data_IF_167195984783
#
_entry.id   IF_167195984783
#
_cell.length_a   1.000
_cell.length_b   1.000
_cell.length_c   1.000
_cell.angle_alpha   90.00
_cell.angle_beta   90.00
_cell.angle_gamma   90.00
#
_symmetry.space_group_name_H-M   'P 1'
#
loop_
_entity.id
_entity.type
_entity.pdbx_description
1 polymer ?
#
# COMPACT_ATOMS: atom_id res chain seq x y z
N UNK A 1 5.00 24.11 17.74
CA UNK A 1 3.23 24.10 17.64
C UNK A 1 3.06 23.28 19.35
N UNK A 2 3.02 24.10 20.09
CA UNK A 2 2.59 23.78 21.42
C UNK A 2 1.62 23.21 21.81
N UNK A 3 1.03 22.21 22.07
CA UNK A 3 -0.16 21.38 21.84
C UNK A 3 -1.06 21.63 23.46
N UNK A 4 -1.76 23.02 23.85
CA UNK A 4 -1.84 23.04 25.07
C UNK A 4 -2.80 21.89 25.66
N UNK A 5 -2.84 20.72 25.52
CA UNK A 5 -3.76 19.83 25.92
C UNK A 5 -2.72 18.55 26.14
N UNK A 6 -1.42 18.87 25.93
CA UNK A 6 -0.42 17.63 26.09
C UNK A 6 -0.35 16.17 25.20
N UNK A 7 -1.10 16.55 24.69
CA UNK A 7 -1.28 15.29 23.75
C UNK A 7 -0.28 15.20 22.77
N UNK A 8 1.19 15.04 22.77
CA UNK A 8 2.11 14.68 22.28
C UNK A 8 1.60 13.64 20.97
N UNK A 9 2.13 13.67 20.00
CA UNK A 9 2.85 12.74 18.62
C UNK A 9 2.73 11.34 19.58
N UNK A 10 2.09 10.16 19.45
CA UNK A 10 2.56 8.88 20.65
C UNK A 10 2.84 7.69 19.87
N UNK A 11 2.35 7.82 18.57
CA UNK A 11 2.78 6.51 17.62
C UNK A 11 2.81 7.15 16.23
N UNK A 12 3.80 6.52 15.74
CA UNK A 12 3.69 6.53 14.26
C UNK A 12 3.14 5.09 13.25
N UNK A 13 2.55 5.41 12.10
CA UNK A 13 3.16 4.58 11.41
C UNK A 13 3.95 3.66 11.35
N UNK A 14 3.09 1.96 11.34
CA UNK A 14 4.47 0.93 11.94
C UNK A 14 5.49 0.88 10.67
N UNK A 15 6.49 0.63 10.86
CA UNK A 15 7.58 0.05 10.11
C UNK A 15 7.32 -1.31 9.29
N UNK A 16 7.62 -1.70 7.95
CA UNK A 16 7.42 -2.86 7.83
C UNK A 16 8.03 -3.73 8.64
N UNK A 17 8.99 -4.10 9.48
CA UNK A 17 9.89 -4.98 10.39
C UNK A 17 9.14 -5.16 11.59
N UNK A 18 8.35 -4.05 11.95
CA UNK A 18 7.65 -3.93 12.79
C UNK A 18 6.05 -4.79 12.77
N UNK A 19 6.03 -4.70 11.35
CA UNK A 19 4.69 -5.60 11.18
C UNK A 19 4.85 -7.04 10.73
N UNK A 20 6.54 -7.27 10.29
CA UNK A 20 6.58 -8.84 10.02
C UNK A 20 6.08 -9.88 11.19
N UNK A 21 6.48 -9.56 12.04
CA UNK A 21 6.20 -10.20 13.39
C UNK A 21 4.89 -10.47 13.59
N UNK A 22 3.60 -9.83 12.92
CA UNK A 22 2.74 -9.74 13.55
C UNK A 22 1.57 -11.53 13.15
N UNK A 23 0.98 -11.39 14.29
CA UNK A 23 0.30 -13.37 13.78
C UNK A 23 -0.96 -12.30 13.02
N UNK A 24 -0.91 -12.98 12.06
CA UNK A 24 -1.84 -12.68 11.03
C UNK A 24 -3.97 -13.07 11.55
N UNK A 25 -3.65 -13.75 12.04
CA UNK A 25 -4.67 -14.42 12.84
C UNK A 25 -5.17 -13.32 13.93
N UNK A 26 -4.64 -12.23 14.36
CA UNK A 26 -5.16 -11.46 14.80
C UNK A 26 -6.26 -9.73 14.78
N UNK A 27 -5.46 -10.08 13.07
CA UNK A 27 -6.23 -9.01 12.01
C UNK A 27 -7.81 -9.32 12.02
N UNK A 28 -8.88 -8.40 12.10
CA UNK A 28 -10.17 -8.62 11.56
C UNK A 28 -10.30 -8.36 10.57
N UNK A 29 -9.62 -9.39 9.69
CA UNK A 29 -9.55 -9.17 8.08
C UNK A 29 -9.71 -10.36 7.51
N UNK A 30 -11.02 -10.67 6.28
CA UNK A 30 -10.96 -11.98 5.42
C UNK A 30 -9.35 -12.58 5.49
N UNK A 31 -9.16 -13.99 5.46
CA UNK A 31 -7.69 -14.16 5.07
C UNK A 31 -7.19 -14.21 3.67
N UNK A 32 -8.12 -14.03 2.75
CA UNK A 32 -7.61 -13.18 1.78
C UNK A 32 -6.79 -12.07 1.87
N UNK A 33 -7.51 -11.33 2.39
CA UNK A 33 -6.93 -9.69 3.10
C UNK A 33 -5.71 -10.06 3.59
N UNK A 34 -5.57 -10.66 5.19
CA UNK A 34 -4.72 -10.77 5.62
C UNK A 34 -3.51 -11.16 4.97
N UNK A 35 -3.59 -12.39 3.85
CA UNK A 35 -2.34 -12.90 2.75
C UNK A 35 -2.33 -12.05 2.68
N UNK A 36 -2.75 -11.12 1.63
CA UNK A 36 -2.14 -9.72 0.89
C UNK A 36 -2.00 -9.14 1.80
N UNK A 37 -1.66 -8.27 2.81
CA UNK A 37 -1.19 -7.36 3.31
C UNK A 37 -0.32 -8.01 4.18
N UNK A 38 0.01 -9.48 4.39
CA UNK A 38 1.68 -10.23 5.01
C UNK A 38 2.62 -10.38 3.85
N UNK A 39 1.99 -10.46 2.63
CA UNK A 39 2.96 -10.67 1.93
C UNK A 39 3.23 -10.33 1.33
N UNK A 40 2.58 -8.50 1.43
CA UNK A 40 3.11 -7.31 1.08
C UNK A 40 4.30 -6.83 2.22
N UNK A 41 4.08 -6.78 3.23
CA UNK A 41 5.18 -6.55 4.84
C UNK A 41 6.36 -7.66 4.40
N UNK A 42 6.30 -8.63 4.09
CA UNK A 42 7.37 -9.45 3.99
C UNK A 42 7.91 -9.20 2.83
N UNK A 43 7.57 -8.35 1.91
CA UNK A 43 8.30 -8.21 0.67
C UNK A 43 9.04 -6.76 0.55
N UNK A 44 8.30 -5.55 1.73
CA UNK A 44 8.86 -4.58 1.81
C UNK A 44 9.68 -4.92 3.11
N UNK A 45 9.74 -5.86 4.06
CA UNK A 45 10.88 -5.95 4.78
C UNK A 45 12.62 -6.79 4.36
N UNK A 46 12.16 -7.42 3.40
CA UNK A 46 13.23 -7.90 2.62
C UNK A 46 13.93 -7.04 1.64
N UNK A 47 13.19 -6.34 1.70
CA UNK A 47 13.39 -5.16 0.83
C UNK A 47 13.35 -5.66 -1.44
N UNK A 48 12.87 -6.46 -1.08
CA UNK A 48 12.28 -7.17 -2.44
C UNK A 48 11.65 -6.26 -3.14
N UNK A 49 10.72 -5.54 -2.36
CA UNK A 49 9.97 -4.35 -3.20
C UNK A 49 10.17 -3.30 -1.96
N UNK A 50 10.99 -2.14 -3.05
CA UNK A 50 11.25 -0.30 -2.64
C UNK A 50 9.92 0.24 -3.21
N UNK A 51 9.37 1.19 -1.97
CA UNK A 51 8.08 1.62 -2.64
C UNK A 51 8.41 2.97 -1.73
N UNK A 52 9.68 3.93 -2.48
CA UNK A 52 10.16 4.92 -1.91
C UNK A 52 10.22 6.35 -3.03
N UNK A 53 10.05 7.52 -2.85
CA UNK A 53 10.18 8.35 -3.80
C UNK A 53 11.40 8.60 -4.36
N UNK A 54 11.53 8.13 -5.83
CA UNK A 54 12.66 7.93 -6.47
C UNK A 54 12.82 6.47 -7.08
N UNK A 55 11.77 5.03 -6.55
CA UNK A 55 12.07 3.80 -6.88
C UNK A 55 11.28 4.08 -8.33
N UNK A 56 11.87 2.67 -9.61
CA UNK A 56 11.32 2.58 -10.56
C UNK A 56 9.83 2.58 -10.67
N UNK A 57 8.81 3.28 -11.56
CA UNK A 57 7.53 2.99 -11.18
C UNK A 57 7.12 1.41 -12.29
N UNK A 58 7.51 1.55 -13.09
CA UNK A 58 7.67 -0.04 -13.72
C UNK A 58 7.76 -1.17 -12.75
N UNK A 59 9.17 -1.10 -12.24
CA UNK A 59 9.64 -2.13 -11.24
C UNK A 59 8.94 -2.16 -10.36
N UNK A 60 8.00 -1.69 -9.67
CA UNK A 60 7.46 -1.93 -8.66
C UNK A 60 5.81 -2.07 -9.08
N UNK A 61 5.32 -1.88 -9.98
CA UNK A 61 4.03 -2.54 -10.94
C UNK A 61 4.53 -3.60 -11.19
N UNK A 62 5.34 -4.33 -11.49
CA UNK A 62 5.91 -5.52 -11.69
C UNK A 62 5.50 -6.44 -10.40
N UNK A 63 6.38 -6.09 -9.47
CA UNK A 63 6.48 -6.42 -8.44
C UNK A 63 5.48 -6.67 -7.44
N UNK A 64 4.77 -5.38 -7.36
CA UNK A 64 3.07 -5.25 -6.78
C UNK A 64 2.60 -6.30 -7.42
N UNK A 65 2.45 -6.78 -8.55
CA UNK A 65 1.32 -7.27 -9.63
C UNK A 65 1.86 -9.09 -9.80
N UNK A 66 2.64 -9.32 -9.01
CA UNK A 66 3.38 -10.50 -8.83
C UNK A 66 2.76 -11.57 -7.00
N UNK A 67 2.13 -10.08 -6.28
CA UNK A 67 1.65 -10.41 -5.24
C UNK A 67 0.43 -10.55 -5.03
N UNK A 68 0.06 -12.02 -4.13
CA UNK A 68 -1.14 -12.16 -4.23
C UNK A 68 -2.27 -11.15 -3.75
N UNK A 69 -3.49 -10.96 -4.44
CA UNK A 69 -4.50 -10.21 -3.98
C UNK A 69 -4.26 -8.69 -4.98
N UNK A 70 -3.36 -8.51 -5.30
CA UNK A 70 -2.43 -7.26 -5.79
C UNK A 70 -3.52 -7.27 -7.67
N UNK A 71 -4.57 -6.58 -7.50
CA UNK A 71 -4.67 -6.60 -8.90
C UNK A 71 -4.56 -5.20 -9.61
N UNK A 72 -4.92 -4.98 -10.78
CA UNK A 72 -4.46 -3.65 -11.42
C UNK A 72 -4.94 -2.46 -11.07
N UNK A 73 -6.30 -2.49 -10.11
CA UNK A 73 -6.76 -1.30 -9.79
C UNK A 73 -6.02 -0.55 -8.26
N UNK A 74 -5.39 -1.69 -7.03
CA UNK A 74 -4.69 -1.97 -6.44
C UNK A 74 -3.26 -1.89 -6.82
N UNK A 75 -2.41 -1.70 -7.84
CA UNK A 75 -1.66 -1.42 -8.38
C UNK A 75 -1.20 -0.53 -9.03
N UNK A 76 -1.91 0.13 -9.95
CA UNK A 76 -2.09 1.41 -10.21
C UNK A 76 -2.28 2.77 -8.88
N UNK A 77 -3.08 2.42 -8.04
CA UNK A 77 -3.11 3.03 -6.85
C UNK A 77 -1.97 3.49 -6.04
N UNK A 78 -1.48 2.38 -5.68
CA UNK A 78 -0.17 3.00 -5.49
C UNK A 78 1.01 3.36 -6.21
N UNK A 79 0.99 3.11 -7.32
CA UNK A 79 1.86 4.22 -7.87
C UNK A 79 1.43 5.70 -7.63
N UNK A 80 0.41 5.84 -8.16
CA UNK A 80 -0.37 7.19 -8.35
C UNK A 80 0.11 7.48 -6.45
N UNK A 81 -0.31 7.35 -5.40
CA UNK A 81 -0.42 7.54 -3.91
C UNK A 81 0.77 7.44 -3.59
N UNK A 82 1.50 6.33 -4.05
CA UNK A 82 2.62 6.08 -3.05
C UNK A 82 4.03 7.03 -3.83
N UNK A 83 3.87 6.51 -4.99
CA UNK A 83 4.77 6.50 -5.80
C UNK A 83 5.25 8.09 -6.39
N UNK A 84 3.73 8.70 -6.95
CA UNK A 84 3.54 9.22 -7.18
C UNK A 84 3.45 9.81 -8.72
N UNK A 85 3.48 9.06 -9.45
CA UNK A 85 3.45 8.43 -10.53
C UNK A 85 2.02 9.64 -11.64
N UNK A 86 2.46 10.62 -11.85
CA UNK A 86 1.66 11.66 -12.51
C UNK A 86 0.48 10.84 -13.84
N UNK A 87 1.56 9.45 -14.56
CA UNK A 87 0.81 9.02 -15.32
C UNK A 87 -0.33 7.87 -14.92
N UNK A 88 -0.24 7.47 -13.66
CA UNK A 88 -0.84 6.27 -13.10
C UNK A 88 -2.16 6.06 -13.87
N UNK A 89 -3.08 5.73 -13.85
CA UNK A 89 -4.67 5.65 -13.79
C UNK A 89 -5.18 4.19 -14.06
N UNK A 90 -6.73 4.34 -13.39
CA UNK A 90 -7.26 2.92 -12.51
C UNK A 90 -8.59 3.15 -13.27
N UNK A 91 -8.84 3.06 -15.13
CA UNK A 91 -9.27 2.64 -15.64
C UNK A 91 -10.65 1.53 -15.11
N UNK A 92 -10.93 0.51 -13.80
CA UNK A 92 -11.76 -0.13 -13.72
C UNK A 92 -12.44 1.21 -11.79
N UNK A 93 -11.92 1.81 -11.71
CA UNK A 93 -12.27 2.51 -10.37
C UNK A 93 -13.70 3.45 -10.80
N UNK A 94 -14.30 2.88 -9.72
CA UNK A 94 -15.89 2.95 -9.87
C UNK A 94 -16.34 4.93 -9.74
N UNK A 95 -15.47 5.71 -9.01
CA UNK A 95 -15.51 6.93 -9.53
C UNK A 95 -15.16 7.27 -10.63
N UNK A 96 -14.05 7.15 -10.95
CA UNK A 96 -13.75 7.44 -13.01
C UNK A 96 -14.86 7.11 -13.94
N UNK A 97 -15.32 5.81 -13.66
CA UNK A 97 -15.98 5.12 -14.61
C UNK A 97 -17.57 5.99 -14.53
N UNK A 98 -17.73 6.42 -13.08
CA UNK A 98 -18.89 7.35 -13.33
C UNK A 98 -18.93 8.57 -13.92
N UNK A 99 -17.49 9.38 -13.22
CA UNK A 99 -17.49 10.60 -14.35
C UNK A 99 -17.28 10.52 -15.75
N UNK A 100 -16.67 9.50 -16.38
CA UNK A 100 -16.53 9.27 -17.66
C UNK A 100 -17.85 9.35 -18.31
N UNK A 101 -18.96 8.70 -17.63
CA UNK A 101 -20.36 8.43 -18.22
C UNK A 101 -20.98 9.48 -17.79
N UNK A 102 -20.69 10.59 -17.36
CA UNK A 102 -21.82 11.67 -17.05
C UNK A 102 -21.42 12.79 -18.43
#
# INVERSE_FOLDING_TARGET
VDDPQGGGLTHLFPAPEALAGLDPEKLALPRSRRTTLTTLVAALASGDLALDPGSDWRTARERLAALPGFGPWTVETIAMRALGDPDAFLPTDLGLRRAAAA
#
